data_IF_722275859713
#
_entry.id   IF_722275859713
#
_cell.length_a   1.000
_cell.length_b   1.000
_cell.length_c   1.000
_cell.angle_alpha   90.00
_cell.angle_beta   90.00
_cell.angle_gamma   90.00
#
_symmetry.space_group_name_H-M   'P 1'
#
loop_
_entity.id
_entity.type
_entity.pdbx_description
1 polymer ?
#
# COMPACT_ATOMS: atom_id res chain seq x y z
N UNK A 1 -11.14 10.86 -15.09
CA UNK A 1 -11.68 9.46 -14.90
C UNK A 1 -10.28 8.98 -14.39
N UNK A 2 -9.99 8.06 -13.10
CA UNK A 2 -9.33 7.22 -12.74
C UNK A 2 -9.50 5.90 -12.10
N UNK A 3 -9.64 5.11 -12.69
CA UNK A 3 -10.31 4.35 -12.74
C UNK A 3 -9.37 2.87 -11.50
N UNK A 4 -8.25 3.05 -11.72
CA UNK A 4 -7.44 2.58 -10.31
C UNK A 4 -6.02 3.42 -9.79
N UNK A 5 -6.44 4.20 -8.86
CA UNK A 5 -5.96 4.63 -7.98
C UNK A 5 -5.41 3.32 -6.94
N UNK A 6 -4.19 3.03 -7.12
CA UNK A 6 -3.54 2.14 -6.19
C UNK A 6 -3.60 2.51 -4.88
N UNK A 7 -4.63 2.71 -3.88
CA UNK A 7 -4.13 3.47 -2.73
C UNK A 7 -3.02 2.59 -1.55
N UNK A 8 -2.32 3.39 -1.48
CA UNK A 8 -0.86 2.59 -0.53
C UNK A 8 -1.31 2.66 1.08
N UNK A 9 -1.21 2.06 1.85
CA UNK A 9 -1.22 2.31 2.88
C UNK A 9 0.19 1.64 3.81
N UNK A 10 0.83 2.24 4.80
CA UNK A 10 2.36 2.05 5.44
C UNK A 10 1.49 1.95 6.82
N UNK A 11 2.28 0.85 7.27
CA UNK A 11 1.68 0.31 8.94
C UNK A 11 3.48 -0.21 9.13
N UNK A 12 3.34 -0.06 10.74
CA UNK A 12 4.36 -0.50 11.22
C UNK A 12 3.96 -1.95 11.88
N UNK A 13 4.72 -2.77 11.57
CA UNK A 13 4.41 -4.29 12.34
C UNK A 13 4.54 -4.10 13.89
N UNK A 14 5.16 -3.61 14.91
CA UNK A 14 5.38 -3.82 15.99
C UNK A 14 4.45 -3.60 16.74
N UNK A 15 3.63 -2.64 16.47
CA UNK A 15 2.35 -2.12 16.97
C UNK A 15 1.07 -2.33 16.64
N UNK A 16 1.11 -2.37 15.21
CA UNK A 16 0.20 -1.95 13.89
C UNK A 16 -0.67 -0.91 13.95
N UNK A 17 0.28 -0.10 13.95
CA UNK A 17 0.09 1.05 13.75
C UNK A 17 0.04 1.55 11.97
N UNK A 18 -1.36 1.84 11.72
CA UNK A 18 -1.14 2.55 10.45
C UNK A 18 -0.34 4.11 10.48
N UNK A 19 0.80 4.20 9.97
CA UNK A 19 1.25 5.41 9.56
C UNK A 19 0.47 6.42 8.63
N UNK A 20 0.21 5.73 7.64
CA UNK A 20 -0.03 6.67 6.37
C UNK A 20 -1.13 5.84 5.30
N UNK A 21 -1.79 6.32 4.70
CA UNK A 21 -2.94 5.66 3.98
C UNK A 21 -2.92 6.55 2.55
N UNK A 22 -2.51 6.47 1.34
CA UNK A 22 -2.28 7.33 0.45
C UNK A 22 -1.50 8.47 0.70
N UNK A 23 -2.13 9.98 0.35
CA UNK A 23 -1.49 11.11 1.14
C UNK A 23 -1.93 10.95 2.53
N UNK A 24 -2.33 10.61 2.93
CA UNK A 24 -3.31 11.15 4.08
C UNK A 24 -2.47 9.94 5.54
N UNK A 25 -1.43 11.02 6.30
CA UNK A 25 -0.90 10.73 7.54
C UNK A 25 -1.28 10.97 8.44
N UNK A 26 -1.66 9.60 9.50
CA UNK A 26 -1.86 9.31 10.49
C UNK A 26 -1.34 9.39 12.41
N UNK A 27 -0.16 9.07 11.56
CA UNK A 27 1.18 9.12 13.18
C UNK A 27 1.07 10.59 12.90
N UNK A 28 1.39 11.19 14.26
CA UNK A 28 1.44 12.71 14.56
C UNK A 28 3.53 12.63 14.68
N UNK A 29 3.86 11.80 14.64
CA UNK A 29 5.88 11.70 14.49
C UNK A 29 5.43 12.15 12.64
N UNK A 30 5.92 14.00 12.90
CA UNK A 30 6.74 14.76 11.59
C UNK A 30 7.61 14.28 10.74
N UNK A 31 8.07 12.97 11.42
CA UNK A 31 9.71 12.60 10.50
C UNK A 31 9.20 11.84 9.64
N UNK A 32 7.97 11.35 9.87
CA UNK A 32 7.39 10.43 9.00
C UNK A 32 6.46 10.75 7.51
N UNK A 33 7.05 11.01 6.35
CA UNK A 33 6.72 11.22 5.27
C UNK A 33 6.07 10.37 4.13
N UNK A 34 5.44 10.40 3.24
CA UNK A 34 4.71 9.93 2.14
C UNK A 34 5.39 10.76 0.76
N UNK A 35 6.24 10.31 0.09
CA UNK A 35 7.02 10.81 -1.21
C UNK A 35 6.16 9.57 -2.47
N UNK A 36 5.14 10.19 -2.97
CA UNK A 36 4.30 10.26 -4.25
C UNK A 36 4.43 11.27 -5.31
N UNK A 37 4.93 10.70 -6.66
CA UNK A 37 4.73 11.58 -7.57
C UNK A 37 3.13 11.83 -8.51
N UNK A 38 2.75 12.69 -8.18
CA UNK A 38 1.64 12.70 -9.54
C UNK A 38 1.76 12.46 -10.47
N UNK A 39 0.56 11.26 -10.20
CA UNK A 39 0.22 10.54 -11.93
C UNK A 39 1.58 9.27 -11.91
N UNK A 40 2.20 9.36 -10.54
CA UNK A 40 3.38 7.58 -10.99
C UNK A 40 2.84 6.56 -10.20
N UNK A 41 3.39 5.07 -10.09
CA UNK A 41 3.18 4.31 -9.29
C UNK A 41 3.85 3.76 -8.49
N UNK A 42 4.94 4.92 -7.60
CA UNK A 42 5.34 4.62 -6.94
C UNK A 42 5.34 5.15 -5.44
N UNK A 43 5.03 4.31 -4.47
CA UNK A 43 4.72 5.00 -3.06
C UNK A 43 5.85 4.66 -2.06
N UNK A 44 6.84 5.75 -1.09
CA UNK A 44 7.77 5.93 -0.31
C UNK A 44 7.33 6.13 0.00
N UNK A 45 7.88 5.74 2.13
CA UNK A 45 7.96 5.68 3.45
C UNK A 45 9.01 6.72 3.68
N UNK A 46 9.25 7.85 3.69
CA UNK A 46 10.52 8.29 4.56
C UNK A 46 9.95 8.58 5.42
N UNK A 47 11.64 8.59 6.33
CA UNK A 47 11.47 8.75 7.66
C UNK A 47 12.75 9.91 8.20
N UNK A 48 12.69 10.94 8.20
CA UNK A 48 13.44 12.26 8.78
C UNK A 48 14.16 11.48 9.79
N UNK A 49 16.00 11.81 9.97
CA UNK A 49 16.12 11.98 11.20
C UNK A 49 16.18 10.50 11.98
N UNK A 50 16.20 9.47 11.22
CA UNK A 50 15.99 8.04 11.31
C UNK A 50 17.19 7.88 13.28
N UNK A 51 15.88 6.94 13.94
CA UNK A 51 16.59 6.81 15.25
C UNK A 51 16.91 5.40 15.42
N UNK A 52 17.75 4.68 16.64
CA UNK A 52 17.92 3.34 16.69
C UNK A 52 16.68 2.60 17.27
N UNK A 53 15.56 3.59 17.57
CA UNK A 53 14.07 2.90 17.66
C UNK A 53 13.26 2.74 16.78
N UNK A 54 13.32 3.17 15.87
CA UNK A 54 13.13 3.08 14.31
C UNK A 54 12.92 1.98 13.64
N UNK A 55 13.82 1.22 14.13
CA UNK A 55 14.49 -0.12 13.62
C UNK A 55 13.02 -1.40 13.73
N UNK A 56 12.58 -2.24 12.45
CA UNK A 56 11.34 -2.65 12.81
C UNK A 56 10.96 -2.96 11.42
N UNK A 57 9.77 -3.78 11.12
CA UNK A 57 8.89 -4.12 10.07
C UNK A 57 7.63 -3.13 9.63
N UNK A 58 8.14 -2.69 8.64
CA UNK A 58 7.01 -1.82 8.10
C UNK A 58 6.43 -2.62 6.73
N UNK A 59 4.86 -2.48 6.46
CA UNK A 59 4.34 -2.82 5.65
C UNK A 59 3.84 -2.26 4.61
N UNK A 60 3.21 -2.32 3.16
CA UNK A 60 2.96 -1.24 2.57
C UNK A 60 1.92 -2.41 1.83
N UNK A 61 0.41 -1.97 2.15
CA UNK A 61 -0.41 -2.19 1.69
C UNK A 61 -1.30 -2.07 0.19
N UNK A 62 -1.74 -2.54 -0.31
CA UNK A 62 -2.52 -2.43 -1.51
C UNK A 62 -3.99 -2.58 -1.92
N UNK A 63 -4.65 -1.11 -1.80
CA UNK A 63 -6.40 -1.18 -1.99
C UNK A 63 -7.13 -0.24 -2.63
N UNK A 64 -7.76 -1.07 -3.16
CA UNK A 64 -8.49 -1.85 -3.21
C UNK A 64 -7.55 -3.24 -3.90
N UNK A 65 -7.35 -4.15 -3.21
CA UNK A 65 -6.29 -5.42 -3.20
C UNK A 65 -6.43 -5.72 -4.64
N UNK A 66 -6.24 -5.30 -5.46
CA UNK A 66 -6.26 -5.69 -7.17
C UNK A 66 -5.64 -6.84 -7.09
N UNK A 67 -4.78 -7.25 -6.55
CA UNK A 67 -4.01 -8.84 -6.48
C UNK A 67 -5.21 -9.83 -6.40
N UNK A 68 -6.30 -9.80 -5.16
CA UNK A 68 -7.15 -10.45 -4.69
C UNK A 68 -8.55 -10.31 -6.03
N UNK A 69 -8.65 -9.35 -6.42
CA UNK A 69 -9.78 -9.10 -7.55
C UNK A 69 -9.15 -9.85 -8.78
N UNK A 70 -8.22 -9.78 -9.30
CA UNK A 70 -7.42 -10.34 -10.14
C UNK A 70 -6.85 -12.41 -10.10
N UNK A 71 -7.12 -12.44 -8.81
CA UNK A 71 -7.22 -13.76 -8.69
C UNK A 71 -8.18 -14.37 -9.20
N UNK A 72 -9.15 -14.04 -8.37
CA UNK A 72 -10.97 -14.17 -8.84
C UNK A 72 -11.65 -14.20 -10.31
N UNK A 73 -10.93 -13.37 -10.56
CA UNK A 73 -10.68 -13.27 -12.18
C UNK A 73 -10.10 -14.11 -12.87
N UNK A 74 -8.76 -14.70 -12.26
CA UNK A 74 -8.91 -15.72 -13.49
C UNK A 74 -8.97 -17.19 -13.16
N UNK A 75 -10.18 -17.27 -12.10
CA UNK A 75 -11.06 -18.20 -11.77
C UNK A 75 -12.14 -18.46 -12.98
N UNK A 76 -12.78 -17.70 -13.55
CA UNK A 76 -13.78 -17.56 -14.27
C UNK A 76 -13.93 -17.65 -15.94
N UNK A 77 -12.90 -18.09 -16.15
CA UNK A 77 -12.78 -18.81 -17.77
C UNK A 77 -12.25 -20.06 -17.72
N UNK A 78 -13.16 -20.89 -16.77
CA UNK A 78 -13.08 -22.36 -17.12
C UNK A 78 -14.55 -23.31 -17.32
N UNK A 79 -14.99 -22.57 -17.99
CA UNK A 79 -16.09 -24.17 -18.53
C UNK A 79 -16.43 -23.41 -20.25
N UNK A 80 -15.48 -24.38 -20.92
CA UNK A 80 -16.00 -24.87 -22.35
C UNK A 80 -15.60 -26.13 -22.27
N UNK A 81 -16.59 -26.65 -22.67
CA UNK A 81 -16.83 -28.43 -22.57
C UNK A 81 -15.70 -28.61 -24.17
N UNK A 82 -14.93 -29.94 -24.06
CA UNK A 82 -15.10 -30.92 -25.14
C UNK A 82 -15.95 -30.44 -26.57
N UNK A 83 -15.26 -30.23 -27.74
CA UNK A 83 -15.30 -30.83 -28.99
C UNK A 83 -14.54 -30.59 -30.05
#
# INVERSE_FOLDING_TARGET
MCVMCRQVSWIRRRDWHILTSGVFTYTNDERFQVVHSEGGEDWSLQIKYVQKRDNGTYECQLFPNMWYLLRNAKDIRRYSTSH
#
